data_IF_928044853211
#
_entry.id   IF_928044853211
#
_cell.length_a   1.000
_cell.length_b   1.000
_cell.length_c   1.000
_cell.angle_alpha   90.00
_cell.angle_beta   90.00
_cell.angle_gamma   90.00
#
_symmetry.space_group_name_H-M   'P 1'
#
loop_
_entity.id
_entity.type
_entity.pdbx_description
1 polymer ?
#
# COMPACT_ATOMS: atom_id res chain seq x y z
N UNK A 1 -6.50 76.39 -9.41
CA UNK A 1 -5.87 74.79 -9.17
C UNK A 1 -5.32 74.61 -10.48
N UNK A 2 -4.03 73.93 -9.99
CA UNK A 2 -3.32 73.51 -11.53
C UNK A 2 -3.72 71.62 -11.93
N UNK A 3 -3.26 71.90 -12.88
CA UNK A 3 -4.17 70.14 -13.26
C UNK A 3 -2.83 69.81 -13.66
N UNK A 4 -2.21 68.56 -12.88
CA UNK A 4 -1.32 67.81 -12.48
C UNK A 4 -0.97 66.74 -13.54
N UNK A 5 -0.18 67.02 -14.54
CA UNK A 5 0.11 65.86 -15.70
C UNK A 5 0.69 64.89 -15.41
N UNK A 6 -0.21 63.85 -15.86
CA UNK A 6 0.65 62.47 -16.25
C UNK A 6 1.74 62.41 -16.83
N UNK A 7 2.67 61.57 -16.29
CA UNK A 7 3.84 61.00 -16.42
C UNK A 7 4.08 59.76 -16.64
N UNK A 8 3.27 58.83 -17.95
CA UNK A 8 3.57 57.01 -17.87
C UNK A 8 4.69 57.03 -18.11
N UNK A 9 5.56 56.59 -17.25
CA UNK A 9 7.22 55.64 -17.54
C UNK A 9 7.04 54.49 -18.15
N UNK A 10 6.97 54.47 -19.55
CA UNK A 10 6.55 52.69 -20.28
C UNK A 10 8.40 52.49 -20.11
N UNK A 11 8.12 51.48 -18.66
CA UNK A 11 9.61 51.09 -18.60
C UNK A 11 9.37 49.42 -19.69
N UNK A 12 10.50 49.53 -20.60
CA UNK A 12 10.79 48.15 -21.63
C UNK A 12 11.42 46.99 -20.68
N UNK A 13 10.40 46.34 -20.28
CA UNK A 13 10.65 44.96 -19.87
C UNK A 13 11.99 44.21 -20.59
N UNK A 14 13.06 43.85 -20.34
CA UNK A 14 13.44 42.46 -20.99
C UNK A 14 13.08 41.02 -21.00
N UNK A 15 12.45 41.12 -22.29
CA UNK A 15 11.48 39.77 -22.33
C UNK A 15 12.98 38.05 -22.36
N UNK A 16 13.02 37.89 -21.32
CA UNK A 16 13.61 36.57 -20.67
C UNK A 16 12.96 35.80 -21.26
N UNK A 17 13.47 35.40 -23.02
CA UNK A 17 13.23 34.25 -23.50
C UNK A 17 14.00 33.26 -23.26
N UNK A 18 13.52 32.18 -22.47
CA UNK A 18 14.56 30.95 -21.88
C UNK A 18 14.83 30.58 -20.93
N UNK A 19 13.81 30.26 -19.75
CA UNK A 19 13.96 29.00 -19.35
C UNK A 19 12.40 27.88 -19.04
N UNK A 20 11.81 27.87 -20.17
CA UNK A 20 10.77 27.20 -20.05
C UNK A 20 11.30 25.99 -19.29
N UNK A 21 11.76 26.13 -17.98
CA UNK A 21 11.59 25.14 -17.04
C UNK A 21 10.10 24.63 -16.76
N UNK A 22 9.41 23.69 -17.72
CA UNK A 22 8.30 22.76 -17.24
C UNK A 22 8.82 22.69 -15.76
N UNK A 23 7.66 22.97 -14.86
CA UNK A 23 7.59 22.64 -13.42
C UNK A 23 7.49 21.15 -13.73
N UNK A 24 8.42 20.71 -12.95
CA UNK A 24 8.45 19.14 -13.00
C UNK A 24 7.46 18.86 -12.17
N UNK A 25 6.37 18.47 -12.56
CA UNK A 25 5.53 18.58 -11.49
C UNK A 25 5.54 17.23 -10.82
N UNK A 26 6.52 17.79 -9.99
CA UNK A 26 7.40 17.22 -9.01
C UNK A 26 6.42 16.14 -8.38
N UNK A 27 6.98 14.95 -8.64
CA UNK A 27 5.63 13.54 -8.31
C UNK A 27 4.99 14.29 -7.24
N UNK A 28 4.24 14.59 -6.82
CA UNK A 28 3.54 14.39 -5.54
C UNK A 28 3.74 13.76 -4.54
N UNK A 29 4.38 13.59 -3.74
CA UNK A 29 5.26 12.45 -2.95
C UNK A 29 4.20 11.58 -2.23
N UNK A 30 3.95 10.49 -3.16
CA UNK A 30 2.60 9.86 -3.41
C UNK A 30 2.50 9.11 -2.11
N UNK A 31 1.60 8.97 -1.18
CA UNK A 31 2.04 8.41 0.35
C UNK A 31 2.96 7.53 0.41
N UNK A 32 4.28 8.09 0.95
CA UNK A 32 5.28 7.09 1.31
C UNK A 32 5.12 6.37 1.92
N UNK A 33 3.85 6.81 2.72
CA UNK A 33 3.62 5.38 3.83
C UNK A 33 2.79 4.44 3.79
N UNK A 34 2.70 4.47 2.79
CA UNK A 34 1.95 3.42 1.77
C UNK A 34 2.62 1.97 1.46
N UNK A 35 3.76 2.29 0.95
CA UNK A 35 5.16 0.79 1.02
C UNK A 35 5.45 0.26 2.30
N UNK A 36 6.05 0.90 3.59
CA UNK A 36 6.74 0.46 4.11
C UNK A 36 5.96 -0.15 5.56
N UNK A 37 4.51 -0.31 5.52
CA UNK A 37 3.44 -0.99 6.12
C UNK A 37 4.27 -0.26 7.93
N UNK A 38 4.63 1.20 7.75
CA UNK A 38 4.17 1.31 8.92
C UNK A 38 3.26 2.57 9.19
N UNK A 39 2.38 1.89 10.16
CA UNK A 39 1.35 2.65 10.14
C UNK A 39 1.46 3.96 11.10
N UNK A 40 2.62 4.46 11.80
CA UNK A 40 2.70 5.64 12.33
C UNK A 40 3.33 6.74 11.19
N UNK A 41 4.38 6.47 10.43
CA UNK A 41 4.84 6.91 9.21
C UNK A 41 3.48 7.50 8.67
N UNK A 42 2.61 6.27 8.05
CA UNK A 42 1.16 7.32 7.47
C UNK A 42 0.24 8.35 8.27
N UNK A 43 -0.14 7.82 9.66
CA UNK A 43 -0.19 8.50 10.42
C UNK A 43 0.00 10.13 10.40
N UNK A 44 2.10 10.16 10.97
CA UNK A 44 2.54 11.14 10.81
C UNK A 44 2.19 11.96 8.91
N UNK A 45 2.19 11.34 7.95
CA UNK A 45 1.71 11.51 6.55
C UNK A 45 0.76 12.42 6.96
N UNK A 46 -0.64 11.58 7.14
CA UNK A 46 -2.37 12.48 7.35
C UNK A 46 -2.01 13.42 7.79
N UNK A 47 -1.47 13.86 8.94
CA UNK A 47 -1.45 15.23 9.69
C UNK A 47 -0.22 16.19 9.15
N UNK A 48 0.43 15.53 8.15
CA UNK A 48 1.23 16.57 7.60
C UNK A 48 0.61 17.08 6.52
N UNK A 49 -0.60 16.52 6.15
CA UNK A 49 -1.48 17.09 4.61
C UNK A 49 -2.58 17.76 5.54
N UNK A 50 -1.68 19.05 5.50
CA UNK A 50 -3.24 20.18 5.56
C UNK A 50 -4.21 20.65 5.05
N UNK A 51 -4.41 20.07 4.00
CA UNK A 51 -5.21 20.33 3.06
C UNK A 51 -6.29 19.19 3.05
N UNK A 52 -6.08 18.11 3.68
CA UNK A 52 -6.69 17.33 3.81
C UNK A 52 -7.08 17.02 5.32
N UNK A 53 -5.48 17.21 6.00
CA UNK A 53 -6.29 16.97 7.82
C UNK A 53 -7.02 18.31 8.42
N UNK A 54 -7.70 19.15 7.89
CA UNK A 54 -8.40 19.89 8.27
C UNK A 54 -9.31 20.07 9.76
N UNK A 55 -9.12 20.78 10.96
CA UNK A 55 -10.01 20.89 11.94
C UNK A 55 -11.27 20.19 11.73
N UNK A 56 -12.12 21.07 10.62
CA UNK A 56 -13.44 20.36 9.92
C UNK A 56 -13.44 18.84 9.80
N UNK A 57 -12.42 18.35 8.48
CA UNK A 57 -12.36 17.24 8.29
C UNK A 57 -12.12 16.02 9.75
N UNK A 58 -11.32 16.91 10.42
CA UNK A 58 -10.82 15.82 12.10
C UNK A 58 -12.23 15.77 12.69
N UNK A 59 -12.93 16.60 12.97
CA UNK A 59 -14.02 16.75 14.15
C UNK A 59 -15.32 15.75 13.47
N UNK A 60 -15.80 16.27 11.79
CA UNK A 60 -16.91 15.38 11.51
C UNK A 60 -16.03 14.15 10.79
N UNK A 61 -15.10 14.03 9.83
CA UNK A 61 -15.08 12.84 9.25
C UNK A 61 -14.57 11.95 9.92
N UNK A 62 -13.49 11.95 10.33
CA UNK A 62 -12.54 11.23 11.68
C UNK A 62 -13.45 11.20 13.07
N UNK A 63 -14.52 11.73 13.34
CA UNK A 63 -15.13 11.49 14.26
C UNK A 63 -14.47 11.75 15.62
N UNK A 64 -13.41 12.57 15.54
CA UNK A 64 -12.34 13.02 16.77
C UNK A 64 -13.44 14.26 17.93
N UNK A 65 -13.24 14.14 18.76
CA UNK A 65 -13.53 15.49 20.15
C UNK A 65 -13.27 16.69 19.35
N UNK A 66 -14.62 17.62 19.02
CA UNK A 66 -14.48 18.53 18.50
C UNK A 66 -12.89 19.85 19.08
N UNK A 67 -12.44 19.39 20.68
CA UNK A 67 -11.51 20.12 21.44
C UNK A 67 -10.01 19.34 21.28
N UNK A 68 -10.10 17.71 20.91
CA UNK A 68 -8.94 17.31 20.27
C UNK A 68 -8.58 17.99 18.80
N UNK A 69 -9.52 17.86 17.70
CA UNK A 69 -9.32 18.72 17.10
C UNK A 69 -8.55 20.31 16.71
N UNK A 70 -9.24 20.50 17.45
CA UNK A 70 -8.94 22.17 17.70
C UNK A 70 -7.42 22.10 18.18
N UNK A 71 -7.26 21.66 19.15
CA UNK A 71 -6.17 22.05 19.91
C UNK A 71 -4.84 21.22 18.95
N UNK A 72 -5.44 19.93 17.89
CA UNK A 72 -4.79 19.72 16.85
C UNK A 72 -4.03 20.31 15.69
N UNK A 73 -5.35 20.93 15.66
CA UNK A 73 -4.88 21.98 14.39
C UNK A 73 -4.13 23.24 14.93
N UNK A 74 -4.44 23.73 16.27
CA UNK A 74 -3.69 25.22 16.82
C UNK A 74 -2.33 24.74 16.68
N UNK A 75 -1.89 23.58 17.23
CA UNK A 75 -0.38 22.88 17.69
C UNK A 75 0.20 23.09 15.61
N UNK A 76 -0.32 22.43 15.12
CA UNK A 76 0.59 22.60 13.65
C UNK A 76 0.73 23.82 13.35
N UNK A 77 -0.61 25.00 13.11
CA UNK A 77 -0.15 26.53 12.52
C UNK A 77 0.16 27.50 13.64
N UNK A 78 1.38 26.94 15.15
CA UNK A 78 1.89 27.78 15.67
C UNK A 78 1.34 28.91 16.61
N UNK A 79 1.95 29.66 16.73
CA UNK A 79 1.37 31.08 17.75
C UNK A 79 0.39 31.86 17.12
N UNK A 80 1.09 32.38 15.43
CA UNK A 80 0.30 33.33 14.62
C UNK A 80 -0.77 32.78 13.50
N UNK A 81 -1.43 31.26 14.14
CA UNK A 81 -2.51 30.57 13.99
C UNK A 81 -2.54 30.95 12.06
N UNK A 82 -1.27 30.71 11.51
CA UNK A 82 -1.67 30.55 10.23
C UNK A 82 -0.75 29.75 8.77
N UNK A 83 -0.99 28.83 8.55
CA UNK A 83 -0.50 27.25 7.75
C UNK A 83 0.83 28.40 6.84
N UNK A 84 1.42 27.30 6.73
CA UNK A 84 2.83 27.62 6.06
C UNK A 84 3.89 28.79 6.59
N UNK A 85 3.78 29.11 7.98
CA UNK A 85 4.44 30.26 8.49
C UNK A 85 5.58 29.77 9.44
N UNK A 86 6.76 30.65 10.01
CA UNK A 86 7.58 29.74 10.25
C UNK A 86 7.85 29.27 11.75
N UNK A 87 6.52 29.03 12.36
CA UNK A 87 5.96 28.86 13.81
C UNK A 87 5.26 27.50 13.63
N UNK A 88 4.91 27.07 12.37
CA UNK A 88 4.12 25.64 12.28
C UNK A 88 4.94 24.68 12.94
N UNK A 89 4.01 23.86 13.43
CA UNK A 89 4.91 22.93 14.58
C UNK A 89 4.46 21.23 13.88
N UNK A 90 5.70 20.70 13.59
CA UNK A 90 5.54 19.58 13.00
C UNK A 90 4.58 18.23 13.75
N UNK A 91 3.84 17.60 13.68
CA UNK A 91 4.19 16.24 14.18
C UNK A 91 4.58 15.17 13.82
N UNK A 92 5.87 14.31 13.89
CA UNK A 92 6.54 13.85 13.40
C UNK A 92 6.74 12.77 14.44
N UNK A 93 5.77 11.85 15.21
CA UNK A 93 5.84 11.14 15.56
C UNK A 93 4.31 11.39 16.49
N UNK A 94 4.04 9.95 17.31
CA UNK A 94 3.06 9.40 17.73
C UNK A 94 2.57 10.06 19.26
N UNK A 95 3.95 10.22 19.85
CA UNK A 95 4.47 10.27 21.53
C UNK A 95 4.15 12.00 21.35
N UNK A 96 5.01 13.23 20.04
CA UNK A 96 4.80 14.40 19.98
C UNK A 96 2.78 14.29 19.99
N UNK A 97 1.85 13.30 19.03
CA UNK A 97 0.55 13.87 19.24
C UNK A 97 -0.26 13.58 20.64
N UNK A 98 0.42 12.49 21.70
CA UNK A 98 0.42 12.29 22.59
C UNK A 98 0.25 13.47 23.80
N UNK A 99 1.57 14.36 23.82
CA UNK A 99 1.81 15.15 24.15
C UNK A 99 1.15 16.66 24.08
N UNK A 100 0.03 16.52 23.20
CA UNK A 100 -0.75 17.80 23.13
C UNK A 100 -2.04 17.51 23.47
N UNK A 101 -2.57 18.88 24.51
CA UNK A 101 -3.35 18.88 25.23
C UNK A 101 -4.98 18.34 24.87
N UNK A 102 -5.64 17.77 25.72
CA UNK A 102 -6.85 16.55 24.85
C UNK A 102 -6.98 15.97 23.87
N UNK A 103 -5.49 15.36 23.62
CA UNK A 103 -5.31 14.38 22.83
C UNK A 103 -5.02 13.16 23.91
N UNK A 104 -5.36 12.07 23.59
CA UNK A 104 -5.15 10.44 24.44
C UNK A 104 -5.52 9.50 23.56
N UNK A 105 -5.53 8.25 24.40
CA UNK A 105 -5.36 7.06 23.15
C UNK A 105 -6.31 6.78 22.16
N UNK A 106 -7.49 7.06 23.16
CA UNK A 106 -9.05 7.28 22.20
C UNK A 106 -8.95 8.38 20.77
N UNK A 107 -8.57 9.45 21.41
CA UNK A 107 -7.85 9.76 19.36
C UNK A 107 -6.91 9.93 18.78
N UNK A 108 -5.99 8.96 19.47
CA UNK A 108 -4.68 8.52 18.61
C UNK A 108 -5.64 7.36 17.95
N UNK A 109 -6.27 6.48 18.25
CA UNK A 109 -6.83 4.91 17.90
C UNK A 109 -7.53 5.73 16.64
N UNK A 110 -8.59 6.62 16.75
CA UNK A 110 -9.23 7.44 15.91
C UNK A 110 -8.29 7.52 14.68
N UNK A 111 -7.53 8.75 14.82
CA UNK A 111 -6.65 9.34 13.48
C UNK A 111 -6.04 8.47 13.00
N UNK A 112 -5.90 7.15 13.33
CA UNK A 112 -5.32 5.50 12.76
C UNK A 112 -6.40 5.17 11.92
N UNK A 113 -7.67 5.00 12.57
CA UNK A 113 -8.79 4.73 11.68
C UNK A 113 -9.14 5.90 10.27
N UNK A 114 -9.27 7.23 10.84
CA UNK A 114 -9.12 8.07 9.78
C UNK A 114 -7.49 7.76 8.35
N UNK A 115 -6.57 7.97 8.95
CA UNK A 115 -5.71 7.92 8.20
C UNK A 115 -5.70 6.40 7.15
N UNK A 116 -5.74 5.82 7.60
CA UNK A 116 -6.51 4.54 6.95
C UNK A 116 -7.51 4.71 5.97
N UNK A 117 -8.58 5.02 6.51
CA UNK A 117 -9.83 5.64 5.73
C UNK A 117 -9.06 6.78 4.48
N UNK A 118 -8.48 7.62 4.64
CA UNK A 118 -8.09 8.48 3.39
C UNK A 118 -6.90 7.52 3.13
N UNK A 119 -6.03 6.68 2.80
CA UNK A 119 -5.11 5.94 2.58
C UNK A 119 -4.11 6.32 2.59
N UNK A 120 -3.74 6.59 3.93
CA UNK A 120 -2.25 7.25 4.23
C UNK A 120 -1.24 5.66 5.00
N UNK A 121 -2.28 5.08 5.66
CA UNK A 121 -2.14 3.79 6.39
C UNK A 121 -2.71 2.45 5.26
N UNK A 122 -1.55 1.49 4.88
CA UNK A 122 -2.36 0.22 4.52
C UNK A 122 -3.23 -0.45 5.33
N UNK A 123 -4.07 -0.86 4.92
CA UNK A 123 -4.84 -1.80 6.06
C UNK A 123 -4.32 -2.73 6.80
N UNK A 124 -4.33 -2.58 7.84
CA UNK A 124 -3.43 -4.33 8.74
C UNK A 124 -4.20 -5.17 8.18
N UNK A 125 -3.17 -5.77 7.43
CA UNK A 125 -3.01 -7.49 7.00
C UNK A 125 -3.41 -8.27 8.33
N UNK A 126 -5.01 -8.38 7.80
CA UNK A 126 -5.23 -9.04 9.61
C UNK A 126 -7.07 -9.45 9.23
N UNK A 127 -7.43 -8.65 7.89
CA UNK A 127 -8.95 -9.20 7.75
C UNK A 127 -8.75 -9.97 6.80
N UNK A 128 -8.68 -11.62 7.16
CA UNK A 128 -8.00 -12.60 6.39
C UNK A 128 -9.70 -12.60 5.48
N UNK A 129 -9.79 -12.37 4.44
CA UNK A 129 -10.52 -13.11 3.63
C UNK A 129 -10.14 -14.41 3.39
N UNK A 130 -10.22 -15.57 4.08
CA UNK A 130 -10.30 -16.59 3.22
C UNK A 130 -10.48 -16.78 2.21
N UNK A 131 -10.11 -16.24 0.92
CA UNK A 131 -10.32 -16.88 -0.18
C UNK A 131 -9.77 -18.04 -1.26
N UNK A 132 -10.48 -18.83 -0.18
CA UNK A 132 -10.20 -20.22 -1.08
C UNK A 132 -11.13 -20.68 -2.16
N UNK A 133 -10.21 -20.50 -3.34
CA UNK A 133 -10.77 -20.93 -4.84
C UNK A 133 -10.53 -21.65 -5.14
N UNK A 134 -11.15 -23.29 -5.24
CA UNK A 134 -10.74 -24.48 -5.21
C UNK A 134 -10.87 -24.41 -6.76
N UNK A 135 -9.74 -24.67 -7.45
CA UNK A 135 -9.63 -24.59 -9.00
C UNK A 135 -10.46 -26.12 -9.79
N UNK A 136 -10.91 -26.20 -10.72
CA UNK A 136 -12.01 -27.24 -10.95
C UNK A 136 -10.75 -28.22 -12.01
N UNK A 137 -11.00 -29.39 -12.03
CA UNK A 137 -9.91 -30.03 -13.46
C UNK A 137 -10.60 -29.79 -14.78
N UNK A 138 -10.19 -28.44 -15.09
CA UNK A 138 -10.61 -28.02 -16.21
C UNK A 138 -11.14 -26.58 -16.56
N UNK A 139 -11.04 -25.84 -16.04
CA UNK A 139 -11.47 -24.29 -15.90
C UNK A 139 -9.76 -23.47 -15.94
N UNK A 140 -10.26 -22.39 -16.50
CA UNK A 140 -8.99 -20.93 -17.43
C UNK A 140 -8.07 -20.57 -16.29
N UNK A 141 -6.87 -21.34 -16.01
CA UNK A 141 -5.65 -21.09 -15.31
C UNK A 141 -5.52 -19.76 -15.69
N UNK A 142 -5.48 -19.40 -17.18
CA UNK A 142 -5.36 -17.97 -17.79
C UNK A 142 -5.97 -17.18 -17.08
N UNK A 143 -7.00 -17.19 -16.26
CA UNK A 143 -7.27 -16.36 -15.04
C UNK A 143 -6.01 -15.63 -13.75
N UNK A 144 -5.60 -16.75 -13.56
CA UNK A 144 -4.63 -16.05 -12.46
C UNK A 144 -3.53 -14.94 -12.95
N UNK A 145 -3.16 -13.96 -12.27
CA UNK A 145 -1.95 -13.35 -12.11
C UNK A 145 -0.93 -13.86 -13.01
N UNK A 146 -0.36 -13.35 -13.83
CA UNK A 146 1.01 -13.85 -14.84
C UNK A 146 2.22 -14.30 -14.20
N UNK A 147 2.77 -13.68 -13.14
CA UNK A 147 3.86 -14.33 -12.20
C UNK A 147 3.21 -15.64 -12.13
N UNK A 148 2.30 -15.94 -11.16
CA UNK A 148 1.80 -16.99 -11.22
C UNK A 148 1.63 -18.04 -12.11
N UNK A 149 1.03 -17.77 -12.98
CA UNK A 149 0.79 -18.59 -14.93
C UNK A 149 2.59 -19.02 -14.76
N UNK A 150 3.30 -18.47 -15.09
CA UNK A 150 4.61 -18.16 -15.58
C UNK A 150 5.20 -19.26 -14.44
N UNK A 151 5.23 -19.33 -13.04
CA UNK A 151 5.36 -19.85 -11.93
C UNK A 151 5.26 -21.64 -12.09
N UNK A 152 4.04 -22.02 -12.33
CA UNK A 152 3.23 -23.28 -12.21
C UNK A 152 3.79 -24.05 -13.65
N UNK A 153 3.85 -23.11 -14.79
CA UNK A 153 4.46 -23.54 -16.08
C UNK A 153 5.96 -23.83 -15.87
N UNK A 154 6.11 -23.05 -15.06
CA UNK A 154 8.05 -23.19 -15.08
C UNK A 154 8.44 -24.77 -14.04
N UNK A 155 7.39 -25.07 -13.24
CA UNK A 155 7.22 -25.91 -12.19
C UNK A 155 6.87 -27.07 -13.53
N UNK A 156 5.76 -27.48 -14.06
CA UNK A 156 5.49 -28.23 -15.27
C UNK A 156 6.34 -28.85 -16.37
N UNK A 157 7.38 -27.49 -16.17
CA UNK A 157 8.18 -27.95 -17.51
C UNK A 157 9.13 -28.61 -17.00
N UNK A 158 10.09 -28.49 -15.49
CA UNK A 158 10.56 -29.05 -14.75
C UNK A 158 10.41 -30.60 -14.90
N UNK A 159 8.58 -30.68 -13.98
CA UNK A 159 8.43 -32.37 -13.59
C UNK A 159 8.22 -32.88 -15.08
N UNK A 160 7.77 -32.19 -15.99
CA UNK A 160 7.75 -33.34 -17.26
C UNK A 160 9.39 -33.45 -17.53
N UNK A 161 10.38 -32.78 -17.43
CA UNK A 161 11.44 -33.20 -17.32
C UNK A 161 12.53 -33.94 -16.37
N UNK A 162 11.80 -34.19 -15.54
CA UNK A 162 12.60 -35.22 -14.61
C UNK A 162 12.24 -35.95 -14.02
N UNK A 163 10.75 -36.76 -14.70
CA UNK A 163 10.38 -38.13 -14.31
C UNK A 163 9.76 -38.94 -15.88
N UNK A 164 10.39 -39.59 -16.34
CA UNK A 164 9.94 -40.65 -17.66
C UNK A 164 8.86 -41.39 -16.84
N UNK A 165 8.50 -41.87 -15.88
CA UNK A 165 7.33 -42.37 -15.35
C UNK A 165 5.78 -42.14 -15.85
N UNK A 166 5.30 -40.84 -16.29
CA UNK A 166 4.40 -40.51 -16.09
C UNK A 166 3.31 -40.32 -17.10
N UNK A 167 4.14 -40.68 -18.38
CA UNK A 167 3.87 -40.78 -19.33
C UNK A 167 2.61 -41.93 -19.96
N UNK A 168 2.45 -42.82 -19.46
CA UNK A 168 1.22 -43.94 -19.29
C UNK A 168 -0.18 -43.75 -18.78
N UNK A 169 -1.20 -43.04 -19.01
CA UNK A 169 -2.79 -42.90 -19.27
C UNK A 169 -3.08 -43.70 -18.16
N UNK A 170 -4.34 -42.60 -17.71
CA UNK A 170 -5.61 -42.46 -17.04
C UNK A 170 -5.60 -42.19 -15.24
N UNK A 171 -4.52 -41.86 -14.83
CA UNK A 171 -5.16 -41.30 -13.55
C UNK A 171 -5.79 -39.74 -14.06
N UNK A 172 -6.80 -39.95 -12.99
CA UNK A 172 -7.18 -38.16 -12.73
C UNK A 172 -6.90 -37.58 -11.61
N UNK A 173 -5.82 -36.82 -12.12
CA UNK A 173 -5.17 -35.82 -10.93
C UNK A 173 -6.54 -34.62 -10.72
N UNK A 174 -7.32 -34.74 -9.58
CA UNK A 174 -7.64 -33.47 -9.50
C UNK A 174 -6.46 -32.78 -8.24
N UNK A 175 -6.08 -31.73 -8.92
CA UNK A 175 -5.47 -30.74 -8.17
C UNK A 175 -6.08 -29.70 -7.34
N UNK A 176 -6.11 -29.52 -6.29
CA UNK A 176 -6.92 -28.31 -5.63
C UNK A 176 -5.28 -27.68 -5.23
N UNK A 177 -5.09 -26.68 -5.84
CA UNK A 177 -3.90 -25.52 -5.93
C UNK A 177 -5.06 -24.23 -5.06
N UNK A 178 -4.26 -24.36 -3.91
CA UNK A 178 -5.12 -23.21 -2.67
C UNK A 178 -4.22 -22.37 -2.90
N UNK A 179 -4.22 -21.17 -3.23
CA UNK A 179 -3.41 -19.73 -2.78
C UNK A 179 -3.93 -18.82 -2.14
N UNK A 180 -3.46 -19.35 -0.77
CA UNK A 180 -3.01 -18.12 0.46
C UNK A 180 -2.24 -16.67 -0.03
N UNK A 181 -3.14 -15.82 -0.04
CA UNK A 181 -2.47 -14.62 -0.57
C UNK A 181 -2.10 -13.75 0.85
N UNK A 182 -1.01 -13.28 1.29
CA UNK A 182 -1.21 -12.56 2.55
C UNK A 182 -0.01 -11.21 1.93
N UNK A 183 -1.58 -10.33 1.93
CA UNK A 183 -1.45 -8.89 1.60
C UNK A 183 -0.37 -7.94 1.45
N UNK A 184 0.90 -8.53 2.80
CA UNK A 184 1.34 -7.02 3.18
C UNK A 184 2.86 -7.37 3.08
N UNK A 185 3.35 -8.82 2.80
CA UNK A 185 5.07 -8.02 2.02
C UNK A 185 5.68 -9.57 1.49
N UNK A 186 4.97 -10.42 2.28
CA UNK A 186 5.46 -11.99 1.59
C UNK A 186 3.79 -12.73 0.90
N UNK A 187 4.13 -12.87 -0.26
CA UNK A 187 3.29 -14.08 -1.27
C UNK A 187 3.98 -15.22 -0.73
N UNK A 188 3.24 -16.03 0.79
CA UNK A 188 3.50 -17.43 0.93
C UNK A 188 2.09 -17.83 0.46
N UNK A 189 3.04 -18.39 -0.51
CA UNK A 189 1.97 -19.98 -1.53
C UNK A 189 1.99 -20.95 -0.86
N UNK A 190 1.05 -21.46 -0.50
CA UNK A 190 0.61 -22.65 0.06
C UNK A 190 0.00 -23.35 -0.83
N UNK A 191 1.10 -24.02 -1.38
CA UNK A 191 0.33 -24.94 -2.82
C UNK A 191 0.22 -26.61 -2.37
N UNK A 192 -1.23 -26.96 -2.15
CA UNK A 192 -1.74 -28.15 -1.94
C UNK A 192 -1.64 -29.28 -2.99
N UNK A 193 -0.84 -30.39 -2.81
CA UNK A 193 -1.49 -31.18 -4.38
C UNK A 193 -1.85 -32.78 -3.54
N UNK A 194 -2.90 -32.73 -3.84
CA UNK A 194 -3.70 -34.16 -3.84
C UNK A 194 -3.87 -34.88 -4.62
N UNK A 195 -2.67 -36.53 -4.21
CA UNK A 195 -3.11 -37.46 -4.88
C UNK A 195 -3.86 -38.37 -4.82
N UNK A 196 -4.50 -39.01 -6.01
CA UNK A 196 -5.51 -40.30 -5.48
C UNK A 196 -4.34 -41.51 -6.13
N UNK A 197 -3.83 -42.26 -4.66
CA UNK A 197 -3.37 -43.26 -4.90
C UNK A 197 -3.74 -44.30 -5.71
N UNK A 198 -5.16 -44.46 -4.93
CA UNK A 198 -5.39 -46.04 -4.70
C UNK A 198 -7.21 -45.29 -4.58
N UNK A 199 -7.86 -46.36 -5.31
CA UNK A 199 -8.97 -46.01 -5.36
C UNK A 199 -9.83 -45.80 -3.59
N UNK A 200 -10.05 -44.42 -3.54
CA UNK A 200 -10.25 -44.02 -1.66
C UNK A 200 -8.96 -44.08 -0.76
N UNK A 201 -8.12 -43.50 -1.55
CA UNK A 201 -6.62 -43.35 -0.77
C UNK A 201 -6.11 -41.77 -1.41
N UNK A 202 -6.56 -40.70 -0.21
CA UNK A 202 -5.79 -39.34 -1.07
C UNK A 202 -4.51 -39.22 -0.23
N UNK A 203 -3.40 -38.91 -0.86
CA UNK A 203 -1.88 -38.12 -0.16
C UNK A 203 -2.29 -36.77 -0.29
N UNK A 204 -1.87 -36.17 0.51
CA UNK A 204 -1.70 -34.79 0.27
C UNK A 204 -0.68 -34.12 1.15
N UNK A 205 0.43 -33.74 0.19
CA UNK A 205 1.39 -33.10 -0.47
C UNK A 205 1.59 -31.61 -0.45
N UNK A 206 1.77 -30.78 1.29
CA UNK A 206 1.71 -29.09 0.78
C UNK A 206 3.25 -28.53 1.10
N UNK A 207 3.10 -27.21 0.33
CA UNK A 207 4.47 -27.18 0.24
C UNK A 207 4.19 -25.13 0.15
N UNK A 208 5.02 -24.91 1.56
CA UNK A 208 4.90 -24.06 1.93
C UNK A 208 5.98 -22.81 0.53
N UNK A 209 5.71 -21.94 0.15
CA UNK A 209 6.71 -20.78 -0.62
C UNK A 209 6.88 -19.77 0.36
N UNK A 210 8.51 -19.36 0.57
CA UNK A 210 8.55 -17.59 0.62
C UNK A 210 8.68 -17.09 -0.03
N UNK A 211 8.28 -15.64 -0.62
CA UNK A 211 8.28 -15.19 -1.74
C UNK A 211 9.62 -14.43 -1.72
N UNK A 212 10.77 -14.81 -0.79
CA UNK A 212 11.88 -14.31 -0.73
C UNK A 212 12.12 -14.82 -1.62
N UNK A 213 12.77 -14.92 -3.02
CA UNK A 213 13.09 -15.60 -3.63
C UNK A 213 14.41 -15.82 -4.07
N UNK A 214 15.25 -16.79 -3.38
CA UNK A 214 16.66 -17.50 -4.16
C UNK A 214 15.91 -18.17 -5.39
N UNK A 215 16.20 -17.88 -6.55
CA UNK A 215 16.59 -18.53 -7.74
C UNK A 215 16.89 -20.61 -7.72
N UNK A 216 16.01 -21.02 -7.35
CA UNK A 216 15.85 -22.38 -7.79
C UNK A 216 16.90 -22.43 -8.52
N UNK A 217 18.60 -23.13 -8.67
CA UNK A 217 19.25 -23.66 -9.44
C UNK A 217 18.91 -24.68 -10.49
N UNK A 218 18.31 -24.66 -10.80
CA UNK A 218 17.66 -26.30 -11.93
C UNK A 218 18.30 -26.96 -11.97
N UNK A 219 19.72 -27.51 -10.69
CA UNK A 219 19.92 -28.69 -11.39
C UNK A 219 19.67 -29.60 -10.93
N UNK A 220 18.33 -30.66 -11.34
CA UNK A 220 18.60 -32.14 -11.45
C UNK A 220 19.94 -32.81 -11.33
N UNK A 221 20.49 -32.85 -10.23
CA UNK A 221 21.65 -33.81 -9.79
C UNK A 221 21.03 -35.45 -9.83
N UNK A 222 21.81 -36.29 -11.02
CA UNK A 222 20.76 -37.53 -11.21
C UNK A 222 21.49 -38.50 -10.23
#
# INVERSE_FOLDING_TARGET
MPRSSLLVLLAASPLCLGCDVEPDEGEALGPLALRTGDAEAGLVAFLADYEISTQAVLDVDCAIRSDSAAYIDQYRRGDDHDYGTADDQLIDSEATLDSIYFVGPWTIDRLYECAEAFGYIAPACGTTGNWSETFGSGDDWESLPQPIVDEIEAYWGLSYLCSPLYASGNDSFMQEVTVHYSDCDVQTYVITWVHTVEPGVQEIQTHDYDASFDLFDGSCEL
#
